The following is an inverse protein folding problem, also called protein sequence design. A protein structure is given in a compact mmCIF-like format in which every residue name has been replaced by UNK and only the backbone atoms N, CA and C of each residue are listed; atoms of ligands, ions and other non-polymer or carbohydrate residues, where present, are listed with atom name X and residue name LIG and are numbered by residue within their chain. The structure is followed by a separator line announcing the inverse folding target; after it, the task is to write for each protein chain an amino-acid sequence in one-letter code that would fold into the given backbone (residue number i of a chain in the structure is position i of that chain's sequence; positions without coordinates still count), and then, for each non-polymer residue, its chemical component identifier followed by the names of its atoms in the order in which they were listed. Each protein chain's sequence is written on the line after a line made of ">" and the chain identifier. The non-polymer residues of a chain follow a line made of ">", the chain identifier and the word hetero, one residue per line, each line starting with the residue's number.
data_IF_882182379805
#
_entry.id   IF_882182379805
#
_cell.length_a   1.000
_cell.length_b   1.000
_cell.length_c   1.000
_cell.angle_alpha   90.00
_cell.angle_beta   90.00
_cell.angle_gamma   90.00
#
_symmetry.space_group_name_H-M   'P 1'
#
loop_
_entity.id
_entity.type
_entity.pdbx_description
1 polymer ?
#
# COMPACT_ATOMS: atom_id res chain seq x y z
N UNK A 1 3.31 -24.25 22.24
CA UNK A 1 3.02 -23.02 21.30
C UNK A 1 4.06 -23.41 20.37
N UNK A 2 3.94 -24.01 18.73
CA UNK A 2 4.94 -23.42 18.31
C UNK A 2 4.43 -22.69 17.25
N UNK A 3 4.95 -21.60 17.25
CA UNK A 3 4.23 -20.62 16.43
C UNK A 3 5.82 -21.22 15.04
N UNK A 4 5.48 -21.66 14.10
CA UNK A 4 6.00 -21.99 12.45
C UNK A 4 6.22 -20.37 12.32
N UNK A 5 7.59 -20.30 12.37
CA UNK A 5 8.23 -19.52 11.85
C UNK A 5 8.18 -19.04 10.27
N UNK A 6 6.42 -18.20 10.26
CA UNK A 6 6.30 -17.28 9.31
C UNK A 6 7.11 -16.55 8.55
N UNK A 7 8.71 -16.89 8.21
CA UNK A 7 9.45 -16.57 7.36
C UNK A 7 9.10 -15.33 6.47
N UNK A 8 8.49 -14.40 6.38
CA UNK A 8 8.00 -13.58 5.75
C UNK A 8 9.20 -12.76 4.84
N UNK A 9 9.68 -13.80 3.90
CA UNK A 9 10.86 -13.52 3.11
C UNK A 9 10.35 -12.82 1.72
N UNK A 10 11.22 -11.47 1.61
CA UNK A 10 10.00 -11.20 0.25
C UNK A 10 11.16 -12.05 -1.09
N UNK A 11 10.26 -12.41 -1.69
CA UNK A 11 10.65 -12.97 -3.26
C UNK A 11 12.17 -12.69 -3.74
N UNK A 12 13.01 -13.24 -4.18
CA UNK A 12 14.25 -12.42 -5.17
C UNK A 12 13.80 -12.26 -6.19
N UNK A 13 14.47 -11.60 -6.62
CA UNK A 13 14.09 -10.52 -7.85
C UNK A 13 14.51 -11.75 -9.12
N UNK A 14 13.74 -11.49 -10.10
CA UNK A 14 13.93 -12.19 -11.71
C UNK A 14 15.12 -12.11 -12.13
N UNK A 15 15.56 -12.75 -12.55
CA UNK A 15 17.08 -12.81 -13.36
C UNK A 15 17.01 -11.88 -14.42
N UNK A 16 18.28 -11.34 -14.29
CA UNK A 16 18.00 -10.07 -15.37
C UNK A 16 18.36 -10.85 -16.77
N UNK A 17 17.83 -10.05 -17.59
CA UNK A 17 18.37 -10.66 -19.33
C UNK A 17 17.53 -9.98 -20.35
N UNK A 18 17.98 -9.90 -21.38
CA UNK A 18 18.18 -8.63 -22.40
C UNK A 18 16.28 -8.88 -22.90
N UNK A 19 16.23 -7.13 -22.77
CA UNK A 19 14.57 -6.97 -23.00
C UNK A 19 14.31 -6.08 -24.38
N UNK A 20 15.50 -6.10 -25.37
CA UNK A 20 15.29 -5.98 -26.72
C UNK A 20 14.04 -6.63 -27.39
N UNK A 21 12.99 -4.98 -27.52
CA UNK A 21 11.50 -5.55 -27.97
C UNK A 21 10.68 -6.58 -27.31
N UNK A 22 10.98 -6.08 -26.09
CA UNK A 22 10.25 -7.55 -25.45
C UNK A 22 8.68 -7.57 -25.39
N UNK A 23 8.53 -5.65 -24.89
CA UNK A 23 6.91 -5.14 -24.61
C UNK A 23 6.62 -4.13 -25.64
N UNK A 24 7.64 -3.77 -26.21
CA UNK A 24 7.10 -2.65 -27.47
C UNK A 24 7.79 -2.96 -28.80
N UNK A 25 7.12 -3.28 -29.37
CA UNK A 25 7.27 -3.70 -31.10
C UNK A 25 8.29 -2.61 -31.82
N UNK A 26 8.97 -3.18 -32.90
CA UNK A 26 9.46 -2.03 -33.60
C UNK A 26 8.63 -0.81 -34.67
N UNK A 27 7.55 -1.11 -34.63
CA UNK A 27 6.74 -0.80 -35.32
C UNK A 27 5.99 0.25 -34.15
N UNK A 28 5.54 -0.14 -33.02
CA UNK A 28 4.88 0.71 -32.16
C UNK A 28 6.24 2.25 -31.86
N UNK A 29 7.79 1.48 -31.59
CA UNK A 29 8.46 2.88 -31.44
C UNK A 29 8.55 3.34 -32.29
N UNK A 30 8.46 2.95 -33.70
CA UNK A 30 8.50 4.22 -35.50
C UNK A 30 7.58 4.82 -34.99
N UNK A 31 6.18 4.84 -34.47
CA UNK A 31 4.92 5.46 -34.78
C UNK A 31 5.40 6.53 -33.35
N UNK A 32 6.12 6.23 -32.45
CA UNK A 32 6.16 7.09 -30.62
C UNK A 32 7.34 8.04 -31.48
N UNK A 33 7.98 7.81 -32.23
CA UNK A 33 9.19 8.83 -32.84
C UNK A 33 8.92 9.78 -33.64
N UNK A 34 7.90 9.15 -34.36
CA UNK A 34 7.10 10.38 -35.31
C UNK A 34 6.36 11.24 -34.57
N UNK A 35 5.64 10.30 -33.16
CA UNK A 35 4.34 11.67 -33.05
C UNK A 35 5.00 12.74 -31.89
N UNK A 36 4.31 13.60 -31.98
CA UNK A 36 5.20 14.48 -31.47
C UNK A 36 3.90 15.44 -30.13
N UNK A 37 2.72 14.35 -30.11
CA UNK A 37 1.47 15.07 -29.32
C UNK A 37 1.69 14.00 -28.07
N UNK A 38 1.32 14.01 -27.21
CA UNK A 38 1.04 13.55 -26.04
C UNK A 38 -0.25 12.46 -26.08
N UNK A 39 -1.20 12.73 -26.41
CA UNK A 39 -2.01 11.98 -26.71
C UNK A 39 -1.89 11.22 -27.93
N UNK A 40 -1.26 11.10 -28.62
CA UNK A 40 -0.86 10.33 -29.83
C UNK A 40 0.01 9.25 -29.13
N UNK A 41 1.09 9.36 -28.29
CA UNK A 41 2.35 9.00 -27.75
C UNK A 41 1.34 7.58 -26.61
N UNK A 42 0.49 8.46 -25.63
CA UNK A 42 -0.41 7.61 -25.14
C UNK A 42 -1.05 6.51 -25.31
N UNK A 43 -2.32 7.51 -27.10
CA UNK A 43 -2.66 6.06 -27.62
C UNK A 43 -2.14 4.83 -27.95
N UNK A 44 -0.75 4.98 -28.30
CA UNK A 44 0.26 4.04 -29.38
C UNK A 44 0.54 3.28 -27.96
N UNK A 45 1.20 4.02 -26.70
CA UNK A 45 1.66 2.93 -25.65
C UNK A 45 -0.19 2.47 -24.61
N UNK A 46 -1.09 2.21 -24.60
CA UNK A 46 -1.81 2.19 -24.37
C UNK A 46 -2.62 1.07 -25.15
N UNK A 47 -2.45 1.04 -26.39
CA UNK A 47 -2.54 0.06 -27.48
C UNK A 47 -1.24 -1.36 -26.94
N UNK A 48 -0.02 -0.58 -26.78
CA UNK A 48 0.75 -1.55 -26.59
C UNK A 48 1.12 -2.40 -25.87
N UNK A 49 0.83 -1.81 -24.40
CA UNK A 49 1.21 -2.05 -23.18
C UNK A 49 0.23 -2.21 -21.90
N UNK A 50 -1.18 -1.99 -22.37
CA UNK A 50 -2.50 -2.47 -21.73
C UNK A 50 -3.18 -2.92 -22.26
N UNK A 51 -3.77 -4.11 -21.63
CA UNK A 51 -4.23 -5.55 -22.46
C UNK A 51 -5.85 -5.34 -22.42
N UNK A 52 -6.38 -3.84 -21.65
CA UNK A 52 -7.87 -3.82 -22.07
C UNK A 52 -7.99 -2.51 -20.79
N UNK A 53 -8.86 -2.02 -21.49
CA UNK A 53 -9.97 -0.61 -21.10
C UNK A 53 -9.31 0.42 -20.17
N UNK A 54 -8.74 1.86 -20.66
CA UNK A 54 -8.24 3.02 -20.18
C UNK A 54 -9.57 3.57 -19.15
N UNK A 55 -10.92 2.55 -18.89
CA UNK A 55 -11.65 3.12 -17.66
C UNK A 55 -11.29 3.42 -16.54
N UNK A 56 -10.39 2.27 -16.04
CA UNK A 56 -9.96 1.75 -14.98
C UNK A 56 -8.67 3.21 -14.58
N UNK A 57 -9.07 3.80 -13.19
CA UNK A 57 -8.24 4.59 -12.82
C UNK A 57 -6.72 4.59 -12.70
N UNK A 58 -6.56 3.37 -11.91
CA UNK A 58 -5.12 2.32 -12.38
C UNK A 58 -4.49 2.09 -13.20
N UNK A 59 -5.46 1.78 -14.76
CA UNK A 59 -4.21 1.62 -15.60
C UNK A 59 -3.98 3.50 -16.34
N UNK A 60 -4.75 4.51 -16.11
CA UNK A 60 -3.97 5.72 -16.19
C UNK A 60 -3.04 6.39 -15.37
N UNK A 61 -2.61 5.65 -14.26
CA UNK A 61 -1.58 5.98 -13.51
C UNK A 61 -0.17 5.42 -14.06
N UNK A 62 -0.50 4.36 -14.71
CA UNK A 62 0.43 3.18 -15.63
C UNK A 62 1.04 3.93 -16.72
N UNK A 63 -0.10 4.56 -17.49
CA UNK A 63 0.17 4.95 -19.18
C UNK A 63 0.34 6.14 -18.30
N UNK A 64 0.44 6.89 -17.56
CA UNK A 64 0.91 8.13 -17.34
C UNK A 64 2.48 7.66 -16.72
N UNK A 65 3.20 7.10 -16.33
CA UNK A 65 4.27 6.51 -15.97
C UNK A 65 5.37 6.42 -17.26
N UNK A 66 4.55 5.35 -18.37
CA UNK A 66 5.23 5.17 -19.50
C UNK A 66 5.42 6.53 -20.37
N UNK A 67 4.11 7.20 -20.86
CA UNK A 67 4.24 8.30 -21.48
C UNK A 67 5.45 9.48 -20.87
N UNK A 68 5.58 9.63 -19.53
CA UNK A 68 6.56 10.16 -18.92
C UNK A 68 8.34 10.05 -19.24
N UNK A 69 8.03 8.09 -19.11
CA UNK A 69 9.48 7.76 -19.34
C UNK A 69 9.77 7.75 -21.18
N UNK A 70 8.86 7.99 -21.85
CA UNK A 70 8.95 8.31 -23.19
C UNK A 70 9.26 9.95 -23.33
N UNK A 71 9.12 10.51 -22.81
CA UNK A 71 9.47 12.59 -22.92
C UNK A 71 10.65 12.51 -22.11
N UNK A 72 11.00 11.59 -20.98
CA UNK A 72 12.46 11.69 -20.84
C UNK A 72 13.32 11.43 -21.65
N UNK A 73 13.25 9.92 -22.65
CA UNK A 73 14.02 9.72 -23.56
C UNK A 73 13.85 10.62 -24.64
N UNK A 74 12.78 11.24 -24.94
CA UNK A 74 12.97 12.37 -26.05
C UNK A 74 14.12 13.48 -25.59
N UNK A 75 13.75 14.32 -24.39
CA UNK A 75 14.67 15.32 -24.03
C UNK A 75 16.22 14.24 -23.79
N UNK A 76 16.11 13.43 -23.19
CA UNK A 76 17.65 12.92 -23.18
C UNK A 76 18.19 12.08 -24.77
N UNK A 77 17.42 12.42 -25.80
CA UNK A 77 18.22 11.86 -27.40
C UNK A 77 17.96 10.55 -27.37
N UNK A 78 17.55 9.67 -26.47
CA UNK A 78 17.57 8.30 -26.54
C UNK A 78 16.92 7.53 -28.04
N UNK A 79 17.50 6.50 -28.29
CA UNK A 79 17.19 6.14 -29.85
C UNK A 79 15.99 4.99 -29.52
N UNK A 80 15.43 4.41 -30.34
CA UNK A 80 14.47 3.78 -30.15
C UNK A 80 14.04 2.47 -29.48
N UNK A 81 15.79 1.70 -29.68
CA UNK A 81 16.04 0.91 -28.72
C UNK A 81 15.96 0.99 -27.92
N UNK A 82 16.65 2.10 -26.98
CA UNK A 82 16.93 2.48 -25.44
C UNK A 82 15.30 2.83 -24.71
N UNK A 83 14.92 3.35 -25.74
CA UNK A 83 13.60 3.41 -25.17
C UNK A 83 12.63 2.52 -25.18
N UNK A 84 12.59 1.39 -25.79
CA UNK A 84 11.86 0.06 -25.60
C UNK A 84 12.44 -0.73 -24.69
N UNK A 85 13.99 -0.51 -24.34
CA UNK A 85 14.47 -1.60 -23.49
C UNK A 85 14.10 -0.72 -21.79
N UNK A 86 14.40 0.89 -22.00
CA UNK A 86 14.36 1.20 -20.96
C UNK A 86 12.19 1.05 -20.34
N UNK A 87 11.73 1.62 -21.26
CA UNK A 87 9.97 1.08 -20.83
C UNK A 87 9.78 -0.31 -20.04
N UNK A 88 10.71 -1.52 -21.13
CA UNK A 88 10.62 -2.69 -20.44
C UNK A 88 11.10 -2.78 -18.79
N UNK A 89 12.16 -2.36 -18.63
CA UNK A 89 12.90 -2.38 -17.32
C UNK A 89 12.09 -1.82 -16.44
N UNK A 90 11.44 -0.67 -17.02
CA UNK A 90 10.40 -0.30 -15.84
C UNK A 90 9.19 -0.78 -15.28
N UNK A 91 9.09 -1.10 -16.38
CA UNK A 91 7.65 -2.50 -16.44
C UNK A 91 7.84 -3.79 -15.80
N UNK A 92 9.01 -4.18 -15.32
CA UNK A 92 9.57 -5.40 -15.16
C UNK A 92 9.64 -4.68 -13.29
N UNK A 93 10.92 -3.98 -13.03
CA UNK A 93 10.76 -3.60 -11.76
C UNK A 93 9.25 -2.88 -10.68
N UNK A 94 8.24 -2.51 -12.10
CA UNK A 94 7.02 -2.20 -11.51
C UNK A 94 6.16 -3.46 -10.85
N UNK A 95 6.51 -4.35 -11.66
CA UNK A 95 5.55 -5.83 -11.60
C UNK A 95 6.38 -6.52 -10.80
N UNK A 96 7.90 -6.45 -10.42
CA UNK A 96 8.42 -6.99 -9.16
C UNK A 96 7.84 -6.27 -7.43
N UNK A 97 8.20 -4.91 -7.78
CA UNK A 97 7.35 -4.14 -6.99
C UNK A 97 5.83 -5.15 -5.99
N UNK A 98 5.07 -4.72 -7.05
CA UNK A 98 3.73 -4.50 -6.87
C UNK A 98 3.13 -6.56 -6.51
N UNK A 99 4.00 -7.51 -6.73
CA UNK A 99 3.77 -8.89 -6.32
C UNK A 99 3.46 -9.13 -5.17
N UNK A 100 4.55 -8.72 -4.40
CA UNK A 100 4.54 -8.79 -2.99
C UNK A 100 3.58 -7.16 -2.02
N UNK A 101 3.19 -7.23 -0.79
CA UNK A 101 2.70 -6.23 -0.29
C UNK A 101 3.61 -5.79 0.92
N UNK A 102 4.87 -7.09 1.05
CA UNK A 102 5.83 -6.34 1.59
C UNK A 102 6.98 -5.23 1.05
N UNK A 103 7.55 -4.48 2.26
CA UNK A 103 8.63 -3.48 1.42
C UNK A 103 9.64 -4.01 0.93
N UNK A 104 10.15 -3.68 -0.60
CA UNK A 104 10.72 -4.69 -1.84
C UNK A 104 11.96 -3.02 -1.99
N UNK A 105 11.85 -2.23 -1.71
CA UNK A 105 12.39 -1.00 -2.49
C UNK A 105 13.81 -1.32 -2.40
N UNK A 106 14.84 -1.78 -1.51
CA UNK A 106 16.24 -2.00 -1.96
C UNK A 106 16.17 -2.94 -3.03
N UNK A 107 15.33 -3.84 -3.20
CA UNK A 107 15.28 -5.36 -3.84
C UNK A 107 14.81 -4.78 -5.45
N UNK A 108 14.20 -3.93 -5.65
CA UNK A 108 13.38 -2.72 -6.53
C UNK A 108 15.07 -1.99 -7.79
N UNK A 109 15.33 -1.14 -6.61
CA UNK A 109 16.52 -0.48 -6.94
C UNK A 109 17.96 -1.66 -7.54
N UNK A 110 18.19 -2.61 -6.90
CA UNK A 110 18.77 -3.51 -7.11
C UNK A 110 18.70 -4.25 -8.49
N UNK A 111 17.51 -4.73 -8.66
CA UNK A 111 17.03 -5.30 -10.06
C UNK A 111 16.76 -4.36 -11.07
N UNK A 112 16.41 -2.92 -11.09
CA UNK A 112 16.62 -2.34 -12.00
C UNK A 112 17.93 -1.39 -12.15
N UNK A 113 19.10 -2.19 -11.35
CA UNK A 113 20.61 -1.64 -11.49
C UNK A 113 21.18 -2.80 -12.20
N UNK A 114 21.10 -4.02 -12.00
CA UNK A 114 21.22 -5.26 -12.62
C UNK A 114 20.39 -5.33 -13.87
N UNK A 115 19.38 -5.09 -14.41
CA UNK A 115 18.96 -4.67 -15.44
C UNK A 115 19.54 -4.07 -16.38
N UNK A 116 19.54 -2.43 -15.79
CA UNK A 116 20.66 -1.60 -16.38
C UNK A 116 21.77 -1.87 -17.18
N UNK A 117 22.61 -3.04 -15.82
CA UNK A 117 23.89 -3.80 -16.25
C UNK A 117 23.88 -4.63 -17.25
N UNK A 118 23.00 -4.93 -17.37
CA UNK A 118 22.80 -5.82 -18.70
C UNK A 118 22.52 -5.28 -19.95
N UNK A 119 21.89 -3.82 -19.75
CA UNK A 119 22.19 -3.08 -21.35
C UNK A 119 23.00 -2.32 -21.48
N UNK A 120 24.24 -2.26 -20.61
CA UNK A 120 25.66 -1.49 -20.59
C UNK A 120 26.69 -1.82 -20.91
N UNK A 121 26.76 -3.25 -20.56
CA UNK A 121 28.22 -4.32 -21.14
C UNK A 121 27.64 -4.88 -22.28
N UNK A 122 28.71 -4.61 -23.07
CA UNK A 122 28.96 -6.00 -24.27
C UNK A 122 29.41 -7.92 -24.05
N UNK A 123 28.60 -8.37 -23.26
CA UNK A 123 28.78 -10.18 -23.13
C UNK A 123 27.62 -10.76 -23.76
N UNK A 124 27.21 -10.52 -25.48
CA UNK A 124 26.34 -11.54 -26.08
C UNK A 124 26.66 -12.98 -25.15
N UNK A 125 25.42 -13.64 -24.98
CA UNK A 125 24.20 -13.68 -25.44
C UNK A 125 23.54 -13.09 -23.98
N UNK A 126 24.51 -12.86 -23.03
CA UNK A 126 23.64 -12.14 -21.35
C UNK A 126 23.52 -10.94 -21.25
N UNK A 127 24.30 -10.17 -22.31
CA UNK A 127 24.34 -8.31 -22.28
C UNK A 127 24.57 -7.87 -22.81
N UNK A 128 23.74 -6.90 -23.37
CA UNK A 128 24.31 -6.10 -24.39
C UNK A 128 24.63 -4.63 -24.33
N UNK A 129 25.34 -3.69 -24.88
CA UNK A 129 25.90 -2.33 -25.40
C UNK A 129 25.28 -1.59 -25.65
N UNK A 130 24.08 -1.10 -25.11
CA UNK A 130 22.87 -0.60 -25.64
C UNK A 130 23.10 1.04 -24.66
N UNK A 131 23.39 1.47 -23.34
CA UNK A 131 23.47 2.46 -22.56
C UNK A 131 25.08 2.52 -22.45
N UNK A 132 25.05 3.97 -22.89
CA UNK A 132 26.89 4.65 -22.13
C UNK A 132 26.90 4.77 -20.50
N UNK A 133 27.61 4.77 -20.16
CA UNK A 133 28.04 4.73 -18.21
C UNK A 133 27.30 6.43 -17.59
N UNK A 134 27.32 7.61 -18.78
CA UNK A 134 26.43 8.90 -18.17
C UNK A 134 25.30 8.50 -18.93
N UNK A 135 24.37 7.77 -19.82
CA UNK A 135 23.24 7.72 -19.95
C UNK A 135 22.51 7.04 -18.63
N UNK A 136 23.47 5.79 -18.08
CA UNK A 136 22.96 4.80 -17.14
C UNK A 136 22.78 5.94 -15.97
N UNK A 137 23.28 6.65 -15.48
CA UNK A 137 23.49 7.55 -14.42
C UNK A 137 22.36 8.63 -14.51
N UNK A 138 21.95 9.10 -16.00
CA UNK A 138 20.83 9.17 -15.96
C UNK A 138 19.72 8.83 -15.67
N UNK A 139 19.44 8.02 -15.92
CA UNK A 139 18.28 6.86 -16.05
C UNK A 139 17.93 6.66 -14.48
N UNK A 140 18.82 6.04 -13.98
CA UNK A 140 19.16 5.88 -12.19
C UNK A 140 18.51 7.04 -11.88
N UNK A 141 19.26 8.08 -11.73
CA UNK A 141 18.63 9.58 -11.32
C UNK A 141 16.83 9.69 -11.41
N UNK A 142 17.06 9.32 -12.51
CA UNK A 142 15.48 9.43 -13.27
C UNK A 142 14.31 8.63 -12.38
N UNK A 143 14.91 7.35 -12.20
CA UNK A 143 14.01 6.48 -11.78
C UNK A 143 13.92 6.51 -9.83
N UNK A 144 15.44 6.77 -9.66
CA UNK A 144 15.08 7.25 -8.20
C UNK A 144 14.48 8.74 -7.86
N UNK A 145 14.10 9.66 -8.84
CA UNK A 145 13.49 11.05 -8.28
C UNK A 145 11.84 10.70 -9.10
N UNK A 146 11.65 9.83 -9.99
CA UNK A 146 10.38 9.84 -9.94
C UNK A 146 9.65 8.95 -9.36
N UNK A 147 9.93 7.35 -10.03
CA UNK A 147 9.58 6.08 -9.56
C UNK A 147 9.54 5.74 -8.20
N UNK A 148 10.47 5.50 -7.77
CA UNK A 148 11.21 5.45 -6.20
C UNK A 148 10.26 6.46 -5.15
N UNK A 149 11.00 7.69 -5.68
CA UNK A 149 9.88 8.64 -4.68
C UNK A 149 8.63 8.60 -4.35
N UNK A 150 7.49 8.03 -5.35
CA UNK A 150 5.94 7.50 -5.15
C UNK A 150 6.18 5.84 -5.21
N UNK A 151 7.00 5.64 -4.54
CA UNK A 151 6.92 4.00 -4.66
C UNK A 151 6.04 3.45 -3.77
N UNK A 152 4.81 4.63 -2.39
CA UNK A 152 4.14 3.86 -1.71
C UNK A 152 2.68 4.37 -2.46
N UNK A 153 2.72 5.05 -3.17
CA UNK A 153 1.57 5.21 -4.18
C UNK A 153 1.55 4.31 -5.38
N UNK A 154 2.84 3.53 -5.76
CA UNK A 154 2.53 2.51 -6.48
C UNK A 154 2.02 1.23 -5.81
N UNK A 155 2.91 1.01 -4.73
CA UNK A 155 2.23 -0.34 -3.66
C UNK A 155 0.74 -0.20 -3.56
N UNK A 156 0.14 1.04 -3.27
CA UNK A 156 -1.11 0.77 -2.63
C UNK A 156 -2.20 0.88 -3.49
N UNK A 157 -1.96 1.27 -5.31
CA UNK A 157 -2.85 0.89 -6.42
C UNK A 157 -2.64 -0.35 -6.50
N UNK A 158 -1.59 -0.89 -6.64
CA UNK A 158 -1.58 -2.07 -7.65
C UNK A 158 -0.98 -3.81 -6.79
N UNK A 159 -1.08 -3.32 -5.41
CA UNK A 159 -0.60 -4.55 -4.68
C UNK A 159 -2.24 -4.97 -4.29
N UNK A 160 -2.13 -6.39 -4.71
CA UNK A 160 -3.02 -6.91 -3.94
C UNK A 160 -3.62 -7.60 -2.44
N UNK A 161 -4.84 -7.22 -2.35
CA UNK A 161 -5.18 -7.40 -0.74
C UNK A 161 -4.86 -8.60 -0.44
N UNK A 162 -3.78 -8.88 0.47
CA UNK A 162 -3.84 -10.30 1.61
C UNK A 162 -4.59 -10.06 2.79
N UNK A 163 -5.71 -11.15 2.71
CA UNK A 163 -6.29 -11.61 3.97
C UNK A 163 -5.64 -12.12 4.82
N UNK A 164 -5.32 -12.04 5.84
CA UNK A 164 -4.52 -13.70 6.92
C UNK A 164 -5.54 -13.79 7.38
N UNK A 165 -6.00 -15.16 7.02
CA UNK A 165 -6.78 -15.88 8.30
C UNK A 165 -6.16 -16.75 9.08
N UNK A 166 -6.29 -16.02 10.27
CA UNK A 166 -5.23 -17.22 11.74
C UNK A 166 -6.17 -17.96 12.33
N UNK A 167 -6.59 -19.17 11.98
CA UNK A 167 -6.76 -20.06 12.98
C UNK A 167 -6.11 -19.98 14.09
N UNK A 168 -6.13 -20.35 15.84
CA UNK A 168 -5.83 -20.39 16.52
C UNK A 168 -6.31 -22.04 17.32
N UNK A 169 -5.33 -23.06 17.18
CA UNK A 169 -5.88 -24.50 18.05
C UNK A 169 -5.01 -24.42 19.51
N UNK A 170 -5.72 -24.43 20.35
CA UNK A 170 -5.00 -24.72 21.87
C UNK A 170 -4.61 -25.80 22.17
N UNK A 171 -4.00 -25.82 22.61
CA UNK A 171 -3.65 -27.08 23.03
C UNK A 171 -3.41 -27.64 24.53
N UNK A 172 -4.10 -28.32 24.99
CA UNK A 172 -4.40 -29.19 26.17
C UNK A 172 -6.14 -28.21 26.80
N UNK A 173 -6.97 -27.81 26.00
CA UNK A 173 -8.24 -28.13 26.71
C UNK A 173 -8.83 -28.81 25.84
N UNK A 174 -9.31 -29.79 26.65
CA UNK A 174 -10.55 -31.02 25.96
C UNK A 174 -11.81 -30.75 25.01
N UNK A 175 -11.44 -31.01 24.12
CA UNK A 175 -12.47 -30.89 23.18
C UNK A 175 -13.94 -31.21 23.76
N UNK A 176 -14.37 -30.65 24.03
CA UNK A 176 -15.85 -30.48 24.47
C UNK A 176 -16.36 -30.50 22.69
N UNK A 177 -16.74 -32.15 22.56
CA UNK A 177 -17.50 -32.58 21.28
C UNK A 177 -18.78 -32.48 21.72
N UNK A 178 -19.40 -31.13 21.62
CA UNK A 178 -21.22 -30.72 21.06
C UNK A 178 -20.84 -30.79 19.47
N UNK A 179 -21.03 -32.05 18.84
CA UNK A 179 -21.44 -31.61 17.90
C UNK A 179 -22.98 -31.81 17.30
N UNK A 180 -23.06 -30.01 17.28
CA UNK A 180 -24.53 -29.42 16.94
C UNK A 180 -24.56 -29.85 15.64
N UNK A 181 -24.45 -30.95 14.59
CA UNK A 181 -24.83 -30.93 12.90
C UNK A 181 -26.44 -30.45 12.76
N UNK A 182 -26.26 -29.17 12.07
CA UNK A 182 -27.46 -28.87 11.32
C UNK A 182 -27.49 -27.15 10.82
N UNK A 183 -27.85 -26.78 9.85
CA UNK A 183 -27.92 -27.46 8.30
C UNK A 183 -28.27 -26.74 7.16
N UNK A 184 -27.94 -26.63 6.14
CA UNK A 184 -28.02 -25.74 4.93
C UNK A 184 -29.54 -25.19 4.89
N UNK A 185 -28.93 -24.05 4.57
CA UNK A 185 -30.12 -22.93 3.61
C UNK A 185 -29.46 -22.09 3.23
N UNK A 186 -29.47 -22.39 1.44
CA UNK A 186 -29.31 -21.23 0.04
C UNK A 186 -30.42 -20.25 0.53
N UNK A 187 -29.83 -19.20 -0.24
CA UNK A 187 -30.48 -18.32 -0.99
C UNK A 187 -29.63 -16.19 -0.92
N UNK A 188 -29.03 -16.37 -2.05
CA UNK A 188 -29.35 -15.41 -3.30
C UNK A 188 -29.58 -14.01 -3.18
N UNK A 189 -28.90 -13.03 -3.92
CA UNK A 189 -29.29 -11.95 -4.43
C UNK A 189 -29.96 -10.69 -3.36
N UNK A 190 -29.52 -9.61 -3.16
CA UNK A 190 -29.85 -8.92 -4.56
C UNK A 190 -28.91 -6.70 -3.92
N UNK A 191 -28.61 -5.98 -4.87
CA UNK A 191 -28.25 -5.20 -4.74
C UNK A 191 -29.00 -4.19 -5.04
N UNK A 192 -28.28 -2.74 -5.02
CA UNK A 192 -28.76 -1.68 -5.67
C UNK A 192 -27.87 -0.27 -5.12
N UNK A 193 -27.04 0.48 -4.74
CA UNK A 193 -26.90 1.76 -5.60
C UNK A 193 -27.66 2.47 -5.11
N UNK A 194 -27.27 3.52 -4.11
CA UNK A 194 -27.13 5.05 -5.13
C UNK A 194 -25.58 5.82 -4.53
N UNK A 195 -25.48 6.24 -5.13
CA UNK A 195 -23.95 7.86 -5.26
C UNK A 195 -24.77 8.93 -4.66
N UNK A 196 -23.65 9.45 -4.21
CA UNK A 196 -23.04 10.85 -4.90
C UNK A 196 -22.73 11.35 -2.93
N UNK A 197 -21.47 11.72 -2.98
CA UNK A 197 -20.20 13.27 -3.33
C UNK A 197 -20.91 14.25 -2.89
N UNK A 198 -20.18 15.33 -1.93
CA UNK A 198 -19.44 15.59 -1.75
C UNK A 198 -19.88 17.15 -0.96
N UNK A 199 -18.95 17.67 0.46
CA UNK A 199 -17.80 18.21 0.07
C UNK A 199 -17.44 18.55 1.90
N UNK A 200 -16.34 18.07 2.30
CA UNK A 200 -15.56 18.55 3.17
C UNK A 200 -15.57 19.50 4.50
N UNK A 201 -14.82 19.59 5.41
CA UNK A 201 -13.79 20.17 6.42
C UNK A 201 -14.63 21.29 7.37
N UNK A 202 -14.86 20.95 8.72
CA UNK A 202 -14.03 21.24 9.77
C UNK A 202 -14.20 20.86 10.99
N UNK A 203 -13.41 20.70 11.85
CA UNK A 203 -13.97 20.42 13.86
C UNK A 203 -14.17 18.53 13.54
N UNK A 204 -12.99 18.30 13.45
CA UNK A 204 -12.63 16.98 14.79
C UNK A 204 -12.34 17.46 15.97
N UNK A 205 -12.95 17.22 17.06
CA UNK A 205 -12.87 17.35 18.48
C UNK A 205 -13.99 17.46 19.48
N UNK A 206 -14.80 16.33 19.95
CA UNK A 206 -16.28 16.43 20.77
C UNK A 206 -17.31 15.43 20.11
N UNK A 207 -16.96 14.53 20.11
CA UNK A 207 -18.33 13.66 20.25
C UNK A 207 -17.96 12.16 19.68
N UNK A 208 -17.10 11.45 20.31
CA UNK A 208 -16.99 10.05 20.02
C UNK A 208 -17.48 8.87 21.45
N UNK A 209 -18.33 10.03 22.25
CA UNK A 209 -18.81 9.47 23.39
C UNK A 209 -20.30 9.22 23.65
N UNK A 210 -20.76 8.71 22.60
CA UNK A 210 -22.83 8.85 22.46
C UNK A 210 -22.77 7.76 21.33
N UNK A 211 -22.46 7.36 21.20
CA UNK A 211 -22.82 6.69 19.66
C UNK A 211 -22.90 4.83 20.20
N UNK A 212 -22.92 4.31 21.00
CA UNK A 212 -22.98 2.98 21.66
C UNK A 212 -23.82 2.71 22.43
N UNK A 213 -25.31 3.14 22.67
CA UNK A 213 -26.43 2.52 23.03
C UNK A 213 -27.44 2.72 21.55
N UNK A 214 -28.08 1.89 22.06
CA UNK A 214 -29.83 1.01 21.02
C UNK A 214 -28.96 0.53 19.95
N UNK A 215 -29.56 -0.29 19.29
CA UNK A 215 -30.24 -1.68 19.81
C UNK A 215 -29.50 -2.80 19.44
N UNK A 216 -30.25 -3.77 20.39
CA UNK A 216 -30.58 -5.18 19.87
C UNK A 216 -31.34 -5.74 21.39
N UNK A 217 -32.55 -5.15 21.37
CA UNK A 217 -33.57 -5.96 22.02
C UNK A 217 -34.24 -7.08 20.71
N UNK A 218 -34.02 -7.97 21.26
CA UNK A 218 -35.13 -9.34 21.12
C UNK A 218 -34.20 -10.70 21.63
N UNK A 219 -35.03 -11.94 22.43
CA UNK A 219 -35.95 -12.12 22.57
C UNK A 219 -36.22 -12.95 24.39
N UNK A 220 -37.29 -12.39 25.14
CA UNK A 220 -36.70 -12.92 26.17
C UNK A 220 -37.68 -14.60 26.26
N UNK A 221 -36.67 -15.24 26.82
CA UNK A 221 -37.10 -17.03 27.11
C UNK A 221 -36.27 -17.57 28.60
N UNK A 222 -37.08 -17.10 29.27
CA UNK A 222 -36.47 -17.68 31.04
C UNK A 222 -36.30 -19.01 30.47
N UNK A 223 -35.09 -19.56 31.36
CA UNK A 223 -34.71 -20.55 32.57
C UNK A 223 -33.52 -20.53 32.97
N UNK A 224 -33.19 -20.44 34.28
CA UNK A 224 -31.91 -20.84 34.92
C UNK A 224 -30.89 -19.62 35.36
N UNK A 225 -31.18 -19.15 36.58
CA UNK A 225 -29.53 -18.42 37.45
C UNK A 225 -28.94 -19.51 37.27
N UNK A 226 -28.04 -19.44 35.78
CA UNK A 226 -26.70 -20.16 36.07
C UNK A 226 -25.54 -19.26 36.54
N UNK A 227 -24.19 -19.68 37.34
CA UNK A 227 -23.55 -19.00 37.42
C UNK A 227 -22.83 -18.39 36.78
N UNK A 228 -22.98 -18.27 35.65
CA UNK A 228 -22.12 -18.28 34.63
C UNK A 228 -22.99 -16.51 34.43
N UNK A 229 -23.96 -16.33 33.91
CA UNK A 229 -24.83 -15.06 33.38
C UNK A 229 -24.51 -13.63 35.01
N UNK A 230 -23.97 -14.41 36.30
CA UNK A 230 -23.62 -13.81 37.50
C UNK A 230 -22.58 -13.26 37.13
N UNK A 231 -21.59 -14.24 36.95
CA UNK A 231 -19.83 -13.45 37.05
C UNK A 231 -19.92 -13.14 35.63
N UNK A 232 -20.76 -13.19 34.64
CA UNK A 232 -20.48 -11.89 33.15
C UNK A 232 -20.86 -10.79 34.00
N UNK A 233 -21.99 -10.35 34.57
CA UNK A 233 -22.42 -9.52 35.20
C UNK A 233 -21.21 -8.71 35.79
N UNK A 234 -20.99 -9.65 36.91
CA UNK A 234 -19.59 -8.79 37.98
C UNK A 234 -18.84 -8.27 36.73
N UNK A 235 -17.84 -9.45 36.09
CA UNK A 235 -17.09 -8.78 35.04
C UNK A 235 -17.46 -7.76 34.30
N UNK A 236 -18.39 -7.49 33.84
CA UNK A 236 -18.94 -6.25 33.10
C UNK A 236 -19.05 -5.39 33.89
N UNK A 237 -19.53 -5.35 35.14
CA UNK A 237 -19.33 -4.21 35.93
C UNK A 237 -17.77 -4.02 36.45
N UNK A 238 -16.64 -4.38 36.88
CA UNK A 238 -15.38 -4.43 37.04
C UNK A 238 -14.92 -4.02 36.15
N UNK A 239 -14.82 -4.35 34.76
CA UNK A 239 -14.13 -3.81 33.31
C UNK A 239 -14.97 -2.01 33.46
N UNK A 240 -16.12 -1.87 33.71
CA UNK A 240 -16.59 -0.56 33.68
C UNK A 240 -15.53 0.69 34.61
N UNK A 241 -15.47 0.13 35.56
CA UNK A 241 -15.28 0.60 36.82
C UNK A 241 -14.07 0.59 36.54
N UNK A 242 -12.62 -0.05 36.45
CA UNK A 242 -11.45 0.13 35.66
C UNK A 242 -11.11 0.93 34.59
N UNK A 243 -12.09 1.04 33.47
CA UNK A 243 -11.57 1.70 32.40
C UNK A 243 -12.25 3.24 32.73
N UNK A 244 -13.56 3.96 34.04
CA UNK A 244 -13.45 4.82 34.46
C UNK A 244 -12.08 5.12 35.26
N UNK A 245 -11.87 4.65 36.23
CA UNK A 245 -10.56 4.59 36.56
C UNK A 245 -9.29 5.39 36.10
N UNK A 246 -8.99 4.32 35.31
CA UNK A 246 -8.13 4.62 34.20
C UNK A 246 -8.39 6.11 33.22
N UNK A 247 -9.30 6.29 32.63
CA UNK A 247 -9.49 7.20 31.89
C UNK A 247 -9.62 9.07 32.81
N UNK A 248 -10.13 8.82 34.04
CA UNK A 248 -10.05 9.66 35.09
C UNK A 248 -8.37 9.82 35.72
N UNK A 249 -7.15 8.60 35.85
CA UNK A 249 -6.08 8.97 35.56
C UNK A 249 -5.25 9.87 34.37
N UNK A 250 -5.94 9.42 33.13
CA UNK A 250 -4.91 9.46 32.12
C UNK A 250 -5.24 10.95 31.76
N UNK A 251 -6.54 11.40 32.41
CA UNK A 251 -6.99 13.05 32.33
C UNK A 251 -6.11 13.88 33.00
N UNK A 252 -6.03 13.21 34.40
CA UNK A 252 -5.20 14.04 35.43
C UNK A 252 -3.50 14.41 34.70
N UNK A 253 -3.22 12.99 34.65
CA UNK A 253 -1.71 13.19 34.05
C UNK A 253 -1.32 13.88 33.06
N UNK A 254 -2.75 13.65 32.18
CA UNK A 254 -2.43 14.90 30.56
C UNK A 254 -2.48 16.46 31.15
N UNK A 255 -3.57 16.97 32.35
CA UNK A 255 -3.23 18.21 32.82
C UNK A 255 -2.02 18.76 33.46
N UNK A 256 -1.62 17.75 34.42
CA UNK A 256 -0.21 18.06 35.11
C UNK A 256 0.84 18.08 34.22
N UNK A 257 0.92 17.68 32.96
CA UNK A 257 1.59 17.92 32.00
C UNK A 257 1.65 18.87 31.53
N UNK A 258 -0.16 19.40 30.98
CA UNK A 258 -0.06 20.74 30.59
C UNK A 258 0.58 22.02 31.25
N UNK A 259 -0.03 21.87 33.25
CA UNK A 259 0.42 23.10 33.65
C UNK A 259 2.05 22.64 34.30
N UNK A 260 2.92 21.90 33.84
CA UNK A 260 3.94 22.31 34.37
C UNK A 260 5.16 22.56 32.35
N UNK A 261 4.30 21.92 31.28
CA UNK A 261 4.49 22.85 30.30
C UNK A 261 4.40 24.88 29.92
N UNK A 262 2.91 24.57 30.95
CA UNK A 262 2.52 26.41 30.87
C UNK A 262 3.77 27.17 31.78
N UNK A 263 4.14 26.32 33.42
CA UNK A 263 4.73 27.01 34.40
C UNK A 263 6.35 26.89 33.60
N UNK A 264 6.92 26.12 32.67
CA UNK A 264 8.07 26.00 31.72
C UNK A 264 7.76 27.12 30.80
N UNK A 265 7.07 27.82 30.42
CA UNK A 265 6.57 28.68 29.33
C UNK A 265 6.83 30.07 30.48
N UNK A 266 6.12 30.10 31.56
CA UNK A 266 6.60 31.53 32.25
C UNK A 266 7.93 31.62 32.84
N UNK A 267 8.37 30.56 33.20
CA UNK A 267 10.05 30.66 33.49
C UNK A 267 10.83 31.08 32.54
N UNK A 268 10.23 31.02 30.85
CA UNK A 268 11.33 31.48 30.21
C UNK A 268 11.12 32.68 29.88
N UNK A 269 9.67 33.17 29.80
CA UNK A 269 9.28 34.54 29.68
C UNK A 269 9.46 35.48 30.61
N UNK A 270 9.87 34.89 31.76
CA UNK A 270 10.32 35.83 32.76
C UNK A 270 11.69 36.23 32.77
N UNK A 271 12.55 35.34 32.49
CA UNK A 271 14.07 35.16 32.34
C UNK A 271 14.28 35.60 30.55
N UNK A 272 13.21 36.37 29.78
CA UNK A 272 13.56 36.99 28.73
C UNK A 272 13.19 38.14 29.32
N UNK A 273 12.46 38.56 30.05
CA UNK A 273 12.15 40.29 30.75
C UNK A 273 13.19 40.39 31.46
N UNK A 274 13.94 39.59 32.23
CA UNK A 274 14.85 40.27 32.94
C UNK A 274 16.56 40.71 32.42
N UNK A 275 16.51 40.24 30.86
CA UNK A 275 17.70 39.98 30.30
C UNK A 275 17.96 41.29 29.28
N UNK A 276 16.27 42.05 29.24
CA UNK A 276 16.36 43.62 28.05
C UNK A 276 16.85 44.98 29.10
#
# INVERSE_FOLDING_TARGET
>A
MQLRNLQTQVSQPPRSRVLLWADLKHSDMEEIEKSNSIPEIERILCRALLASDVAQPKQRVLLELYTNLVLFCKDRHFNREQTSVLISIIKNVHQFNTETPLNNTDHCLTYCSELLLCHSVRRPPFSIDLFSSEQVTQILSYFINTYMRHYFLYKYIFTPEVQLDISLSYIGIPEDTDTEETAQSESVENGKRETERETEIDEEVQQIAALEMTATETDSLEQGSSPKSELKTIVQKEVRDEVMRLSAQLQQRLQDSADQLNNAISKLETNIQIKK
#
